data_IF_135016670148
#
_entry.id   IF_135016670148
#
_cell.length_a   1.000
_cell.length_b   1.000
_cell.length_c   1.000
_cell.angle_alpha   90.00
_cell.angle_beta   90.00
_cell.angle_gamma   90.00
#
_symmetry.space_group_name_H-M   'P 1'
#
loop_
_entity.id
_entity.type
_entity.pdbx_description
1 polymer ?
#
# COMPACT_ATOMS: atom_id res chain seq x y z
N UNK A 1 -19.00 -49.16 -39.76
CA UNK A 1 -18.43 -48.65 -39.50
C UNK A 1 -18.32 -46.81 -39.55
N UNK A 2 -19.01 -46.80 -38.30
CA UNK A 2 -18.79 -44.87 -37.46
C UNK A 2 -18.54 -44.56 -36.36
N UNK A 3 -18.02 -45.53 -35.41
CA UNK A 3 -17.50 -45.51 -34.31
C UNK A 3 -15.80 -45.20 -34.06
N UNK A 4 -15.26 -45.19 -35.64
CA UNK A 4 -13.80 -45.16 -35.19
C UNK A 4 -13.02 -43.48 -35.74
N UNK A 5 -14.02 -43.22 -36.27
CA UNK A 5 -13.90 -41.37 -36.36
C UNK A 5 -13.87 -40.37 -35.34
N UNK A 6 -15.03 -40.94 -34.34
CA UNK A 6 -15.26 -40.06 -32.89
C UNK A 6 -13.48 -39.71 -32.32
N UNK A 7 -13.13 -40.89 -32.08
CA UNK A 7 -12.14 -41.02 -31.31
C UNK A 7 -10.77 -40.31 -31.42
N UNK A 8 -10.31 -40.25 -32.75
CA UNK A 8 -9.48 -39.38 -33.73
C UNK A 8 -9.83 -37.89 -33.18
N UNK A 9 -10.71 -37.43 -33.32
CA UNK A 9 -10.86 -35.91 -33.22
C UNK A 9 -10.77 -34.78 -31.75
N UNK A 10 -11.24 -36.34 -30.76
CA UNK A 10 -11.10 -35.78 -29.13
C UNK A 10 -9.77 -35.85 -28.93
N UNK A 11 -8.97 -36.59 -29.03
CA UNK A 11 -7.56 -36.54 -28.80
C UNK A 11 -6.67 -35.69 -29.61
N UNK A 12 -7.32 -34.83 -30.71
CA UNK A 12 -6.54 -33.50 -31.30
C UNK A 12 -6.82 -32.66 -30.54
N UNK A 13 -8.05 -32.21 -30.15
CA UNK A 13 -8.21 -31.32 -29.29
C UNK A 13 -7.58 -31.35 -27.32
N UNK A 14 -7.56 -32.87 -27.10
CA UNK A 14 -6.93 -32.56 -26.25
C UNK A 14 -5.26 -32.56 -25.96
N UNK A 15 -4.54 -32.45 -27.29
CA UNK A 15 -3.19 -32.24 -27.17
C UNK A 15 -2.68 -31.34 -28.13
N UNK A 16 -3.60 -30.40 -28.29
CA UNK A 16 -3.48 -28.72 -28.61
C UNK A 16 -3.65 -27.87 -27.14
N UNK A 17 -4.78 -28.62 -26.89
CA UNK A 17 -4.93 -27.86 -24.90
C UNK A 17 -3.38 -27.90 -24.16
N UNK A 18 -2.68 -28.84 -23.99
CA UNK A 18 -1.65 -29.46 -23.38
C UNK A 18 -0.60 -28.71 -23.76
N UNK A 19 -0.94 -28.86 -25.39
CA UNK A 19 0.58 -27.97 -26.37
C UNK A 19 0.15 -26.17 -25.63
N UNK A 20 -0.91 -25.54 -25.69
CA UNK A 20 -1.13 -24.27 -24.79
C UNK A 20 -0.70 -23.68 -23.87
N UNK A 21 -0.87 -25.08 -22.95
CA UNK A 21 -0.64 -25.12 -21.43
C UNK A 21 0.97 -25.23 -21.19
N UNK A 22 1.83 -25.96 -21.95
CA UNK A 22 3.18 -26.13 -22.06
C UNK A 22 3.60 -24.92 -22.45
N UNK A 23 3.82 -24.03 -23.59
CA UNK A 23 3.74 -23.29 -24.33
C UNK A 23 3.83 -21.94 -22.98
N UNK A 24 2.84 -21.97 -22.63
CA UNK A 24 2.95 -20.72 -21.81
C UNK A 24 4.41 -20.60 -20.46
N UNK A 25 4.39 -21.83 -20.25
CA UNK A 25 5.45 -21.93 -19.53
C UNK A 25 6.88 -21.05 -19.70
N UNK A 26 7.29 -19.84 -19.95
CA UNK A 26 8.48 -19.59 -19.36
C UNK A 26 9.47 -19.41 -20.22
N UNK A 27 9.21 -18.54 -21.19
CA UNK A 27 10.11 -17.38 -21.60
C UNK A 27 10.75 -16.52 -20.21
N UNK A 28 11.59 -16.97 -19.52
CA UNK A 28 12.10 -16.30 -18.90
C UNK A 28 12.41 -14.64 -19.09
N UNK A 29 11.76 -13.63 -18.60
CA UNK A 29 12.36 -12.25 -19.00
C UNK A 29 14.13 -11.96 -18.78
N UNK A 30 14.54 -11.55 -19.87
CA UNK A 30 15.64 -11.67 -20.60
C UNK A 30 16.15 -10.19 -19.75
N UNK A 31 15.58 -9.27 -19.18
CA UNK A 31 15.54 -8.21 -18.32
C UNK A 31 15.58 -8.57 -16.70
N UNK A 32 16.04 -9.64 -16.29
CA UNK A 32 16.14 -9.93 -14.80
C UNK A 32 15.01 -9.74 -13.96
N UNK A 33 14.08 -9.50 -14.44
CA UNK A 33 12.49 -8.90 -13.57
C UNK A 33 12.02 -10.16 -13.32
N UNK A 34 11.34 -10.31 -12.00
CA UNK A 34 10.65 -11.23 -11.22
C UNK A 34 9.08 -10.86 -11.61
N UNK A 35 7.92 -11.57 -11.65
CA UNK A 35 6.80 -11.38 -11.13
C UNK A 35 6.36 -11.69 -9.61
N UNK A 36 6.29 -10.83 -9.45
CA UNK A 36 6.20 -10.79 -7.74
C UNK A 36 4.30 -10.17 -7.39
N UNK A 37 3.57 -11.14 -6.55
CA UNK A 37 2.39 -11.43 -6.08
C UNK A 37 1.72 -10.06 -5.43
N UNK A 38 1.09 -9.43 -6.40
CA UNK A 38 0.34 -7.91 -5.46
C UNK A 38 -0.78 -8.25 -4.21
N UNK A 39 -0.29 -7.54 -3.00
CA UNK A 39 -0.37 -7.44 -1.57
C UNK A 39 -1.66 -6.61 -1.80
N UNK A 40 -2.27 -5.99 -0.61
CA UNK A 40 -3.26 -4.79 -0.44
C UNK A 40 -2.81 -3.24 -1.71
N UNK A 41 -3.84 -2.56 -2.07
CA UNK A 41 -3.53 -1.49 -2.84
C UNK A 41 -4.30 -0.27 -2.30
N UNK A 42 -4.18 0.56 -2.64
CA UNK A 42 -4.72 1.60 -2.63
C UNK A 42 -5.55 2.47 -3.71
N UNK A 43 -6.33 2.74 -3.97
CA UNK A 43 -7.53 3.25 -5.04
C UNK A 43 -7.26 4.52 -4.69
N UNK A 44 -6.95 5.71 -5.66
CA UNK A 44 -7.50 7.28 -5.81
C UNK A 44 -8.96 7.79 -5.63
N UNK A 45 -9.19 8.56 -4.71
CA UNK A 45 -10.26 8.73 -4.07
C UNK A 45 -11.44 9.19 -6.10
N UNK A 46 -10.73 9.61 -6.80
CA UNK A 46 -11.15 9.32 -8.49
C UNK A 46 -11.10 7.87 -9.06
N UNK A 47 -10.44 6.83 -8.11
CA UNK A 47 -10.49 5.49 -8.78
C UNK A 47 -9.66 5.45 -10.01
N UNK A 48 -8.52 6.51 -10.80
CA UNK A 48 -7.77 6.34 -11.66
C UNK A 48 -6.55 5.90 -11.15
N UNK A 49 -6.12 6.32 -9.95
CA UNK A 49 -4.79 5.87 -9.58
C UNK A 49 -4.85 4.46 -9.03
N UNK A 50 -4.16 3.57 -8.85
CA UNK A 50 -3.79 2.34 -8.13
C UNK A 50 -2.29 2.17 -7.57
N UNK A 51 -2.05 2.08 -6.33
CA UNK A 51 -1.04 2.12 -5.73
C UNK A 51 -0.83 1.00 -5.09
N UNK A 52 0.57 0.28 -5.05
CA UNK A 52 0.60 -0.87 -3.64
C UNK A 52 1.94 -0.82 -3.32
N UNK A 53 2.03 -0.90 -2.17
CA UNK A 53 3.39 -0.76 -1.31
C UNK A 53 4.40 -2.37 -1.47
N UNK A 54 5.69 -2.14 -1.38
CA UNK A 54 6.82 -3.30 -1.38
C UNK A 54 7.39 -2.76 0.16
N UNK A 55 7.05 -3.56 0.64
CA UNK A 55 8.23 -4.07 1.75
C UNK A 55 9.44 -4.82 1.78
N UNK A 56 10.69 -4.83 2.48
CA UNK A 56 11.45 -5.58 2.68
C UNK A 56 13.01 -4.73 2.64
N UNK A 57 14.28 -5.80 2.98
CA UNK A 57 15.63 -5.09 2.89
C UNK A 57 15.75 -4.96 1.28
N UNK A 58 16.30 -3.60 1.00
CA UNK A 58 17.17 -3.98 -0.40
C UNK A 58 15.74 -3.62 -1.66
N UNK A 59 15.06 -2.72 -1.01
CA UNK A 59 13.80 -2.84 -2.70
C UNK A 59 14.84 -2.45 -4.23
N UNK A 60 14.67 -3.11 -4.97
CA UNK A 60 15.10 -2.84 -6.46
C UNK A 60 13.69 -1.87 -6.93
N UNK A 61 14.97 -1.83 -8.62
CA UNK A 61 13.73 -1.97 -9.66
C UNK A 61 12.74 -2.23 -9.68
N UNK A 62 11.62 -2.09 -9.94
CA UNK A 62 9.65 -2.33 -10.53
C UNK A 62 9.54 -1.68 -11.38
N UNK A 63 8.05 -2.12 -11.75
CA UNK A 63 6.81 -1.72 -12.57
C UNK A 63 5.97 -2.27 -11.99
N UNK A 64 4.39 -1.34 -12.03
CA UNK A 64 4.13 -1.66 -11.82
C UNK A 64 2.91 -1.62 -12.91
N UNK A 65 2.62 -2.57 -13.47
CA UNK A 65 1.27 -2.53 -14.50
C UNK A 65 -0.32 -2.76 -14.63
N UNK A 66 -0.92 -2.41 -15.47
CA UNK A 66 -2.11 -2.89 -15.50
C UNK A 66 -3.28 -2.79 -16.41
N UNK A 67 -4.02 -3.64 -16.63
CA UNK A 67 -4.36 -4.41 -17.80
C UNK A 67 -5.90 -4.50 -17.32
N UNK A 68 -6.68 -3.26 -18.34
CA UNK A 68 -8.11 -3.13 -18.03
C UNK A 68 -8.78 -3.55 -18.87
N UNK A 69 -10.15 -4.55 -18.58
CA UNK A 69 -11.14 -4.94 -19.13
C UNK A 69 -12.30 -4.26 -18.88
N UNK A 70 -13.58 -4.52 -18.99
CA UNK A 70 -14.67 -3.74 -18.20
C UNK A 70 -15.10 -4.20 -17.30
N UNK A 71 -14.68 -5.28 -16.55
CA UNK A 71 -15.32 -6.11 -15.56
C UNK A 71 -13.78 -5.97 -14.52
N UNK A 72 -13.00 -5.94 -14.58
CA UNK A 72 -11.67 -5.97 -13.72
C UNK A 72 -10.23 -5.41 -14.64
N UNK A 73 -9.29 -4.97 -13.71
CA UNK A 73 -8.24 -4.51 -14.14
C UNK A 73 -7.24 -5.30 -12.84
N UNK A 74 -6.64 -6.17 -14.13
CA UNK A 74 -5.28 -7.25 -13.37
C UNK A 74 -4.19 -6.09 -13.61
N UNK A 75 -3.95 -6.08 -12.41
CA UNK A 75 -2.15 -5.55 -12.01
C UNK A 75 -1.44 -6.71 -12.10
N UNK A 76 -0.08 -6.23 -12.49
CA UNK A 76 1.29 -7.24 -12.99
C UNK A 76 2.32 -6.43 -12.13
N UNK A 77 2.63 -6.89 -11.14
CA UNK A 77 4.14 -6.37 -10.65
C UNK A 77 5.41 -7.02 -10.93
N UNK A 78 6.13 -6.39 -11.56
CA UNK A 78 7.72 -7.23 -11.96
C UNK A 78 8.56 -6.54 -11.38
N UNK A 79 9.72 -7.07 -10.53
CA UNK A 79 10.63 -6.15 -9.59
C UNK A 79 11.97 -7.15 -10.38
N UNK A 80 12.84 -6.19 -9.80
CA UNK A 80 14.14 -6.57 -10.32
C UNK A 80 15.12 -7.08 -8.85
N UNK A 81 14.91 -8.30 -8.62
CA UNK A 81 15.84 -8.94 -7.44
C UNK A 81 16.75 -8.08 -6.77
N UNK A 82 17.43 -7.87 -6.13
CA UNK A 82 18.69 -7.67 -5.51
C UNK A 82 19.50 -8.49 -5.57
N UNK A 83 20.38 -8.85 -6.89
CA UNK A 83 21.32 -9.58 -7.00
C UNK A 83 22.68 -9.64 -6.34
N UNK A 84 23.00 -8.50 -5.24
CA UNK A 84 23.96 -8.34 -5.26
C UNK A 84 24.58 -8.98 -3.81
N UNK A 85 26.03 -9.92 -3.33
CA UNK A 85 26.68 -10.54 -2.48
C UNK A 85 27.19 -8.98 -1.38
N UNK A 86 26.57 -7.92 -1.57
CA UNK A 86 27.00 -6.68 -0.49
C UNK A 86 25.74 -6.46 0.13
N UNK A 87 26.36 -5.69 1.39
CA UNK A 87 25.63 -5.20 2.44
C UNK A 87 24.44 -3.96 1.56
N UNK A 88 22.99 -3.97 1.72
CA UNK A 88 22.08 -3.24 1.49
C UNK A 88 22.27 -1.65 2.20
N UNK A 89 23.08 -1.27 2.16
CA UNK A 89 23.34 0.36 2.86
C UNK A 89 22.41 0.76 2.09
N UNK A 90 21.65 1.66 3.32
CA UNK A 90 20.29 2.40 3.09
C UNK A 90 19.46 2.57 1.81
N UNK A 91 19.02 1.09 1.96
CA UNK A 91 18.27 0.90 0.86
C UNK A 91 16.56 1.60 1.46
N UNK A 92 15.42 1.71 0.12
CA UNK A 92 14.47 1.91 0.81
C UNK A 92 13.61 0.11 1.35
N UNK A 93 13.14 0.76 2.89
CA UNK A 93 12.26 -0.57 3.36
C UNK A 93 10.96 -0.43 2.84
N UNK A 94 10.80 0.64 2.46
CA UNK A 94 9.27 0.76 1.75
C UNK A 94 9.44 1.36 0.76
N UNK A 95 8.77 0.79 -0.49
CA UNK A 95 8.73 1.51 -2.16
C UNK A 95 6.80 1.46 -2.35
N UNK A 96 6.64 2.32 -2.52
CA UNK A 96 4.64 2.74 -3.43
C UNK A 96 4.75 2.66 -4.82
N UNK A 97 4.44 2.01 -5.45
CA UNK A 97 4.35 1.66 -7.06
C UNK A 97 3.23 2.00 -7.53
N UNK A 98 2.76 2.86 -8.34
CA UNK A 98 1.23 3.33 -8.68
C UNK A 98 1.56 3.63 -10.47
N UNK A 99 0.10 3.19 -10.77
CA UNK A 99 0.01 3.07 -11.69
C UNK A 99 -1.51 3.61 -12.27
N UNK A 100 -1.62 4.09 -13.72
CA UNK A 100 -2.87 5.12 -13.63
C UNK A 100 -3.79 4.37 -14.80
N UNK A 101 -4.85 4.44 -14.68
CA UNK A 101 -6.14 3.95 -15.22
C UNK A 101 -7.01 4.63 -15.91
N UNK A 102 -6.90 4.32 -17.38
CA UNK A 102 -7.85 5.09 -18.65
C UNK A 102 -9.19 5.39 -17.53
N UNK A 103 -9.42 4.98 -17.04
CA UNK A 103 -10.98 4.54 -16.34
C UNK A 103 -11.19 4.69 -15.16
N UNK A 104 -12.25 5.11 -14.41
CA UNK A 104 -11.80 4.53 -12.57
C UNK A 104 -12.23 3.39 -12.55
N UNK A 105 -11.94 2.66 -11.31
CA UNK A 105 -12.07 1.60 -10.90
C UNK A 105 -13.38 0.92 -11.03
N UNK A 106 -14.71 1.75 -10.05
CA UNK A 106 -15.97 2.24 -10.14
C UNK A 106 -16.66 0.54 -10.33
N UNK A 107 -16.17 -0.22 -9.37
CA UNK A 107 -16.90 -1.64 -9.34
C UNK A 107 -16.13 -2.90 -10.10
N UNK A 108 -14.96 -2.34 -10.99
CA UNK A 108 -14.50 -3.61 -11.35
C UNK A 108 -13.84 -4.13 -10.22
N UNK A 109 -13.15 -5.47 -10.16
CA UNK A 109 -12.40 -5.92 -9.86
C UNK A 109 -10.99 -5.59 -10.26
N UNK A 110 -10.31 -5.51 -8.98
CA UNK A 110 -8.91 -5.80 -9.04
C UNK A 110 -8.41 -7.44 -8.81
N UNK A 111 -7.30 -7.64 -9.55
CA UNK A 111 -7.05 -8.94 -9.33
C UNK A 111 -6.18 -8.76 -10.00
N UNK A 112 -4.67 -9.71 -9.43
CA UNK A 112 -3.23 -9.83 -9.19
C UNK A 112 -3.34 -11.02 -10.49
N UNK A 113 -2.15 -10.63 -11.57
CA UNK A 113 -1.96 -11.39 -12.43
C UNK A 113 -1.31 -12.43 -12.42
N UNK A 114 -0.39 -12.34 -11.26
CA UNK A 114 0.42 -13.61 -10.63
C UNK A 114 -0.51 -15.05 -10.13
N UNK A 115 -1.36 -14.48 -9.22
CA UNK A 115 -1.89 -15.47 -8.29
C UNK A 115 -3.31 -15.72 -8.88
N UNK A 116 -4.23 -14.68 -9.82
CA UNK A 116 -5.26 -14.44 -10.36
C UNK A 116 -6.25 -14.45 -9.22
N UNK A 117 -5.68 -14.26 -8.22
CA UNK A 117 -6.57 -13.68 -7.13
C UNK A 117 -7.16 -12.63 -6.64
N UNK A 118 -8.45 -11.72 -6.09
CA UNK A 118 -8.65 -10.73 -6.39
C UNK A 118 -7.54 -9.66 -4.97
N UNK A 119 -7.34 -8.36 -5.70
CA UNK A 119 -6.16 -8.12 -4.58
C UNK A 119 -7.71 -6.93 -3.65
N UNK A 120 -7.38 -6.84 -2.65
CA UNK A 120 -8.00 -6.19 -0.99
C UNK A 120 -7.29 -4.79 -1.83
N UNK A 121 -8.13 -4.01 -1.36
CA UNK A 121 -7.76 -2.51 -1.46
C UNK A 121 -8.49 -1.47 -0.80
N UNK A 122 -7.80 -0.42 -0.05
CA UNK A 122 -8.47 0.94 0.08
C UNK A 122 -8.80 1.89 -0.22
N UNK A 123 -9.87 2.79 -0.42
CA UNK A 123 -10.42 3.60 -1.23
C UNK A 123 -10.25 5.16 -0.40
N UNK A 124 -9.64 5.41 -1.29
CA UNK A 124 -9.31 6.54 -1.01
C UNK A 124 -10.11 7.78 -1.02
N UNK A 125 -11.27 7.66 -1.27
CA UNK A 125 -12.34 8.29 -0.62
C UNK A 125 -12.54 8.37 0.61
N UNK A 126 -12.09 7.94 1.15
CA UNK A 126 -12.57 7.14 2.52
C UNK A 126 -11.26 7.63 3.36
N UNK A 127 -10.26 8.17 2.60
CA UNK A 127 -9.04 8.56 3.38
C UNK A 127 -9.29 10.15 4.21
N UNK A 128 -8.78 9.95 5.47
CA UNK A 128 -8.95 11.05 5.86
C UNK A 128 -7.41 11.77 5.85
N UNK A 129 -7.43 13.12 5.54
CA UNK A 129 -6.41 14.00 5.68
C UNK A 129 -6.49 14.76 7.31
N UNK A 130 -5.34 15.10 7.78
CA UNK A 130 -4.96 15.87 8.55
C UNK A 130 -5.42 17.62 7.91
N UNK A 131 -6.14 18.10 9.17
CA UNK A 131 -5.95 20.10 8.46
C UNK A 131 -4.95 20.50 9.47
N UNK A 132 -4.73 21.03 10.13
CA UNK A 132 -3.75 21.52 11.07
C UNK A 132 -2.54 20.48 12.09
N UNK A 133 -1.70 20.29 10.76
CA UNK A 133 -0.11 19.23 11.63
C UNK A 133 0.60 20.38 12.61
N UNK A 134 0.76 19.37 13.49
CA UNK A 134 2.17 20.39 14.72
C UNK A 134 2.65 20.89 14.22
N UNK A 135 3.24 21.76 14.21
CA UNK A 135 4.67 22.88 14.15
C UNK A 135 5.66 21.95 13.68
N UNK A 136 6.08 22.86 12.69
CA UNK A 136 6.94 21.49 11.87
C UNK A 136 7.03 19.93 11.32
N UNK A 137 5.90 19.60 11.39
CA UNK A 137 5.66 18.32 10.95
C UNK A 137 4.81 19.27 9.27
N UNK A 138 4.97 18.23 8.16
CA UNK A 138 4.42 18.33 6.50
C UNK A 138 4.09 16.49 6.79
N UNK A 139 3.55 16.58 5.07
CA UNK A 139 2.83 15.61 4.91
C UNK A 139 4.24 14.63 3.91
N UNK A 140 4.26 13.90 4.09
CA UNK A 140 5.66 12.54 3.46
C UNK A 140 5.13 11.88 2.47
N UNK A 141 3.78 11.01 2.83
CA UNK A 141 3.55 9.84 1.48
C UNK A 141 2.01 9.58 2.21
N UNK A 142 1.51 8.68 1.55
CA UNK A 142 0.53 7.80 1.45
C UNK A 142 0.78 6.48 0.96
N UNK A 143 0.64 5.58 1.72
CA UNK A 143 0.78 4.22 1.72
C UNK A 143 -0.38 3.54 1.96
N UNK A 144 -0.41 2.16 0.72
CA UNK A 144 -1.00 0.70 0.90
C UNK A 144 -0.73 -0.20 2.44
N UNK A 145 -1.42 -0.34 3.44
CA UNK A 145 -1.32 -1.25 4.66
C UNK A 145 -0.29 -0.19 5.13
N UNK A 146 -0.15 -0.72 6.98
CA UNK A 146 1.02 -0.58 7.94
C UNK A 146 1.76 -1.09 7.75
N UNK A 147 3.22 -0.26 7.82
CA UNK A 147 4.70 -0.84 7.39
C UNK A 147 5.09 -1.02 8.74
N UNK A 148 5.09 -0.47 9.95
CA UNK A 148 5.34 -0.05 10.95
C UNK A 148 5.77 -1.33 12.12
N UNK A 149 4.97 -2.65 11.91
CA UNK A 149 4.84 -3.66 13.22
C UNK A 149 4.12 -4.88 12.77
N UNK A 150 5.02 -5.64 12.72
CA UNK A 150 5.11 -7.75 13.07
C UNK A 150 4.41 -8.77 12.44
N UNK A 151 3.13 -7.86 12.06
CA UNK A 151 2.20 -8.81 11.57
C UNK A 151 1.64 -8.13 10.35
N UNK A 152 1.98 -8.45 9.27
CA UNK A 152 1.65 -8.05 7.62
C UNK A 152 -0.07 -8.57 7.52
N UNK A 153 -0.10 -8.75 8.33
CA UNK A 153 -1.99 -9.63 8.05
C UNK A 153 -2.99 -8.84 8.97
N UNK A 154 -2.48 -8.17 9.90
CA UNK A 154 -3.99 -7.47 10.54
C UNK A 154 -4.57 -6.17 9.99
N UNK A 155 -3.57 -5.35 9.27
CA UNK A 155 -4.61 -3.80 8.82
C UNK A 155 -4.41 -4.20 6.96
N UNK A 156 -5.50 -5.10 6.65
CA UNK A 156 -5.88 -5.05 5.39
C UNK A 156 -7.15 -5.71 5.13
N UNK A 157 -8.04 -4.83 4.10
CA UNK A 157 -7.31 -3.12 3.54
C UNK A 157 -7.36 -2.03 4.78
N UNK A 158 -5.92 -1.71 4.63
CA UNK A 158 -5.71 -0.28 5.12
C UNK A 158 -4.81 0.46 4.18
N UNK A 159 -4.99 1.49 4.60
CA UNK A 159 -3.64 2.64 4.08
C UNK A 159 -2.79 3.39 5.45
N UNK A 160 -1.91 3.79 5.43
CA UNK A 160 -1.47 4.98 5.75
C UNK A 160 -0.62 6.36 5.52
N UNK A 161 -0.94 7.27 6.11
CA UNK A 161 -0.28 8.45 6.10
C UNK A 161 0.93 8.95 6.69
N UNK A 162 2.16 9.07 6.98
CA UNK A 162 3.10 9.89 6.96
C UNK A 162 3.35 11.03 7.15
N UNK A 163 3.12 11.80 8.06
CA UNK A 163 3.61 13.11 8.38
C UNK A 163 5.15 13.31 9.26
N UNK A 164 5.84 14.17 8.68
CA UNK A 164 7.07 14.00 9.31
C UNK A 164 7.58 15.18 10.12
N UNK A 165 8.42 15.67 11.04
CA UNK A 165 8.39 16.79 11.95
C UNK A 165 10.02 17.05 12.23
N UNK A 166 10.49 18.00 11.71
CA UNK A 166 12.11 18.34 11.94
C UNK A 166 12.11 19.43 10.86
N UNK A 167 13.58 19.90 10.73
CA UNK A 167 13.99 20.53 9.80
C UNK A 167 14.54 19.27 8.92
N UNK A 168 14.11 20.16 7.55
CA UNK A 168 14.77 19.61 6.52
C UNK A 168 15.70 19.75 5.87
N UNK A 169 16.52 19.76 6.47
CA UNK A 169 18.19 20.19 6.39
C UNK A 169 19.15 18.91 7.16
N UNK A 170 19.19 17.87 6.71
CA UNK A 170 19.96 16.36 6.79
C UNK A 170 19.51 15.10 6.03
N UNK A 171 19.86 16.07 4.57
CA UNK A 171 19.94 15.06 3.12
C UNK A 171 21.39 14.03 3.94
N UNK A 172 21.36 13.28 4.07
CA UNK A 172 22.18 11.98 4.40
C UNK A 172 21.79 10.65 4.51
N UNK A 173 21.79 10.20 3.50
CA UNK A 173 21.44 8.67 2.77
C UNK A 173 21.59 7.19 4.33
N UNK A 174 21.59 7.65 5.31
CA UNK A 174 21.23 6.89 6.47
C UNK A 174 20.32 6.99 7.61
N UNK A 175 19.54 6.30 7.61
CA UNK A 175 18.36 6.30 8.95
C UNK A 175 17.51 7.81 8.67
N UNK A 176 16.46 7.85 9.51
CA UNK A 176 15.36 9.10 9.86
C UNK A 176 15.73 8.96 11.47
N UNK A 177 16.87 8.77 11.35
CA UNK A 177 18.14 9.05 12.98
C UNK A 177 17.42 10.19 13.53
N UNK A 178 16.22 10.39 14.23
CA UNK A 178 15.93 11.72 15.11
C UNK A 178 14.60 12.74 14.63
N UNK A 179 14.49 12.18 13.06
CA UNK A 179 13.17 13.30 12.69
C UNK A 179 11.67 12.91 13.68
N UNK A 180 10.93 13.28 14.26
CA UNK A 180 9.49 12.88 14.57
C UNK A 180 8.66 12.35 13.95
N UNK A 181 7.75 11.21 13.85
CA UNK A 181 7.10 10.92 12.87
C UNK A 181 5.36 10.80 13.51
N UNK A 182 4.74 10.84 12.51
CA UNK A 182 3.17 10.97 12.65
C UNK A 182 2.27 10.00 11.58
N UNK A 183 1.82 8.77 11.94
CA UNK A 183 1.11 7.93 11.14
C UNK A 183 -0.12 8.09 11.23
N UNK A 184 -0.82 8.44 10.30
CA UNK A 184 -2.25 8.39 10.02
C UNK A 184 -2.72 6.92 9.85
N UNK A 185 -3.27 6.08 10.30
CA UNK A 185 -3.35 4.27 9.91
C UNK A 185 -4.50 4.03 9.85
N UNK A 186 -5.69 3.95 8.85
CA UNK A 186 -7.04 3.78 8.21
C UNK A 186 -7.30 2.63 7.76
N UNK A 187 -8.30 1.58 8.31
CA UNK A 187 -8.50 0.42 8.08
C UNK A 187 -9.63 -0.55 8.19
N UNK A 188 -10.44 -1.13 6.96
CA UNK A 188 -11.88 -1.28 7.30
C UNK A 188 -11.52 -2.29 7.87
N UNK A 189 -12.80 -2.32 9.62
CA UNK A 189 -12.21 -3.50 10.12
C UNK A 189 -12.82 -2.79 11.50
N UNK A 190 -12.36 -3.45 12.58
CA UNK A 190 -12.65 -3.26 13.57
C UNK A 190 -11.10 -3.10 14.73
N UNK A 191 -10.33 -3.23 14.15
CA UNK A 191 -9.34 -3.80 15.01
C UNK A 191 -8.66 -2.17 15.63
N UNK A 192 -8.05 -2.44 16.69
CA UNK A 192 -7.29 -1.99 17.73
C UNK A 192 -5.52 -2.53 17.18
N UNK A 193 -4.55 -1.23 17.17
CA UNK A 193 -3.38 -1.34 17.59
C UNK A 193 -2.33 -2.33 18.49
N UNK A 194 -1.94 -3.45 17.77
CA UNK A 194 -1.49 -4.24 19.11
C UNK A 194 -1.18 -4.29 20.20
N UNK A 195 -0.63 -4.43 21.09
CA UNK A 195 0.21 -4.33 22.30
C UNK A 195 -1.05 -3.43 22.98
N UNK A 196 -1.74 -2.44 22.86
CA UNK A 196 -2.65 -1.70 23.62
C UNK A 196 -3.48 -2.49 24.72
N UNK A 197 -3.51 -1.84 25.87
CA UNK A 197 -3.75 -2.75 27.27
C UNK A 197 -5.43 -2.24 26.98
N UNK A 198 -6.33 -3.70 27.30
CA UNK A 198 -8.11 -3.13 27.02
C UNK A 198 -8.83 -2.52 28.37
N UNK A 199 -7.92 -2.19 29.17
CA UNK A 199 -8.84 -1.26 29.94
C UNK A 199 -7.75 0.39 29.76
N UNK A 200 -7.08 0.56 28.03
CA UNK A 200 -6.55 2.10 28.05
C UNK A 200 -7.55 3.13 28.49
N UNK A 201 -7.20 4.12 28.69
CA UNK A 201 -7.44 5.99 29.49
C UNK A 201 -8.50 6.52 27.83
N UNK A 202 -9.60 6.69 28.00
CA UNK A 202 -10.73 7.03 27.01
C UNK A 202 -10.38 8.58 27.10
N UNK A 203 -9.67 9.02 25.68
CA UNK A 203 -10.24 10.68 25.31
C UNK A 203 -11.51 10.47 24.15
N UNK A 204 -12.02 12.24 24.25
CA UNK A 204 -12.83 12.43 23.10
C UNK A 204 -11.62 12.65 22.14
N UNK A 205 -11.99 12.00 20.65
CA UNK A 205 -11.34 12.81 19.68
C UNK A 205 -11.75 12.52 18.41
N UNK A 206 -11.95 13.39 17.32
CA UNK A 206 -12.76 13.09 16.12
C UNK A 206 -14.23 13.15 16.53
N UNK A 207 -14.98 13.50 17.60
CA UNK A 207 -16.07 13.54 17.98
C UNK A 207 -16.68 11.67 18.03
N UNK A 208 -15.12 11.62 18.41
CA UNK A 208 -15.39 9.55 19.15
C UNK A 208 -15.39 9.52 20.12
N UNK A 209 -14.75 8.22 20.81
CA UNK A 209 -14.00 8.19 21.97
C UNK A 209 -13.20 7.04 21.76
N UNK A 210 -12.47 7.72 21.54
CA UNK A 210 -10.41 7.18 21.39
C UNK A 210 -9.89 6.57 22.46
N UNK A 211 -9.63 5.37 22.32
CA UNK A 211 -8.51 4.85 23.32
C UNK A 211 -7.08 5.54 23.40
N UNK A 212 -6.30 5.82 24.16
CA UNK A 212 -5.00 6.19 24.18
C UNK A 212 -3.91 4.67 24.56
N UNK A 213 -2.96 5.04 23.51
CA UNK A 213 -1.41 3.80 23.53
C UNK A 213 -1.05 4.43 24.56
N UNK A 214 0.80 3.71 24.80
CA UNK A 214 1.14 4.41 24.64
C UNK A 214 2.26 5.27 23.42
N UNK A 215 2.07 5.31 22.02
CA UNK A 215 2.48 6.00 21.27
C UNK A 215 1.35 6.34 20.21
N UNK A 216 0.27 6.78 21.23
CA UNK A 216 -0.76 7.29 20.04
C UNK A 216 -2.22 7.06 20.69
N UNK A 217 -3.52 7.54 20.07
CA UNK A 217 -4.47 7.22 20.27
C UNK A 217 -5.34 6.71 18.86
N UNK A 218 -6.42 6.06 19.26
CA UNK A 218 -7.20 5.11 18.22
C UNK A 218 -8.70 4.93 18.75
N UNK A 219 -9.58 5.36 17.30
CA UNK A 219 -11.14 5.33 17.81
C UNK A 219 -11.15 4.65 16.60
N UNK A 220 -12.97 4.39 16.58
CA UNK A 220 -13.51 3.37 15.31
C UNK A 220 -14.55 4.98 14.60
N UNK A 221 -14.78 4.84 13.31
CA UNK A 221 -15.29 5.72 12.55
C UNK A 221 -16.31 4.82 11.40
N UNK A 222 -17.22 5.29 10.91
CA UNK A 222 -17.71 4.68 9.60
C UNK A 222 -17.20 5.82 8.40
N UNK A 223 -17.31 5.20 7.22
CA UNK A 223 -17.31 5.35 5.91
C UNK A 223 -18.15 5.88 5.33
N UNK A 224 -18.73 6.90 4.59
CA UNK A 224 -20.01 7.73 4.05
C UNK A 224 -20.34 5.98 3.08
N UNK A 225 -20.56 4.69 3.19
CA UNK A 225 -21.44 3.63 3.29
C UNK A 225 -21.48 3.22 4.17
N UNK A 226 -21.14 3.67 5.65
CA UNK A 226 -21.86 2.81 7.28
C UNK A 226 -20.86 1.91 7.35
N UNK A 227 -19.76 1.20 6.16
CA UNK A 227 -18.46 0.52 6.65
C UNK A 227 -17.81 0.90 7.63
N UNK A 228 -17.28 -0.08 8.65
CA UNK A 228 -16.34 0.51 10.05
C UNK A 228 -14.88 0.74 9.21
N UNK A 229 -14.60 1.38 10.36
CA UNK A 229 -13.48 2.23 10.11
C UNK A 229 -12.49 2.49 11.61
N UNK A 230 -11.48 1.61 11.47
CA UNK A 230 -10.75 1.85 12.18
C UNK A 230 -9.69 2.37 11.75
N UNK A 231 -8.80 3.98 13.04
CA UNK A 231 -8.26 4.92 12.60
C UNK A 231 -7.23 5.29 13.75
N UNK A 232 -6.11 5.44 13.58
CA UNK A 232 -5.35 5.48 14.56
C UNK A 232 -4.57 6.58 14.50
N UNK A 233 -3.87 7.34 15.08
CA UNK A 233 -2.68 8.54 15.12
C UNK A 233 -1.52 7.79 16.04
N UNK A 234 -0.19 7.35 15.60
CA UNK A 234 0.07 6.98 15.87
C UNK A 234 1.75 7.41 15.98
N UNK A 235 2.72 8.51 17.09
CA UNK A 235 4.00 9.10 16.91
C UNK A 235 5.20 7.97 17.50
N UNK A 236 6.37 8.39 17.04
CA UNK A 236 7.83 8.47 16.77
C UNK A 236 8.15 9.61 17.04
N UNK A 237 9.39 9.89 17.98
CA UNK A 237 8.71 9.67 19.32
C UNK A 237 7.33 9.90 19.60
N UNK A 238 6.70 9.52 20.95
CA UNK A 238 5.64 9.80 21.18
C UNK A 238 5.09 11.34 21.81
N UNK A 239 4.29 11.29 21.05
CA UNK A 239 3.31 12.68 21.23
C UNK A 239 2.62 12.95 22.63
N UNK A 240 2.15 14.44 22.75
CA UNK A 240 1.89 14.44 24.00
C UNK A 240 -0.15 13.87 23.64
N UNK A 241 -0.91 13.23 24.02
CA UNK A 241 -2.22 13.39 23.82
C UNK A 241 -3.30 14.04 23.09
N UNK A 242 -2.92 15.43 24.05
CA UNK A 242 -3.90 16.69 23.54
C UNK A 242 -3.33 17.56 22.44
N UNK A 243 -2.27 16.97 21.71
CA UNK A 243 -1.46 17.21 20.65
C UNK A 243 -2.34 16.38 19.27
N UNK A 244 -2.21 15.20 19.62
CA UNK A 244 -2.96 14.07 18.50
C UNK A 244 -4.23 14.09 18.54
N UNK A 245 -4.90 14.63 19.47
CA UNK A 245 -6.64 14.78 19.89
C UNK A 245 -6.94 16.28 19.32
N UNK A 246 -6.36 17.57 18.90
CA UNK A 246 -6.04 18.17 18.27
C UNK A 246 -5.87 18.26 16.38
N UNK A 247 -4.86 16.85 16.06
CA UNK A 247 -5.11 16.95 14.85
C UNK A 247 -6.20 16.04 14.26
N UNK A 248 -7.02 14.88 15.30
CA UNK A 248 -7.57 13.97 15.18
C UNK A 248 -8.80 14.65 14.81
N UNK A 249 -9.23 15.98 15.81
CA UNK A 249 -10.54 16.37 15.84
C UNK A 249 -10.46 17.62 14.12
N UNK A 250 -9.35 18.18 13.88
CA UNK A 250 -8.78 18.66 12.60
C UNK A 250 -8.65 17.63 11.50
N UNK A 251 -9.20 16.22 11.67
CA UNK A 251 -9.20 15.34 10.57
C UNK A 251 -10.59 15.73 9.59
N UNK A 252 -10.24 15.59 8.06
CA UNK A 252 -11.58 15.76 7.11
C UNK A 252 -11.36 14.71 5.75
N UNK A 253 -12.66 14.19 5.36
CA UNK A 253 -12.46 13.29 4.44
C UNK A 253 -11.76 13.81 2.98
N UNK A 254 -11.20 12.78 2.67
CA UNK A 254 -10.22 13.48 1.22
C UNK A 254 -11.40 13.53 -0.19
N UNK A 255 -12.16 14.60 -0.06
CA UNK A 255 -12.60 15.11 -1.56
C UNK A 255 -11.96 15.13 -2.51
N UNK A 256 -10.70 15.40 -2.33
CA UNK A 256 -9.93 16.55 -3.47
C UNK A 256 -8.84 15.38 -4.10
N UNK A 257 -8.28 14.36 -2.85
CA UNK A 257 -7.18 13.28 -3.36
C UNK A 257 -6.05 14.12 -2.94
N UNK A 258 -5.02 13.32 -2.53
CA UNK A 258 -3.89 14.06 -1.59
C UNK A 258 -3.30 15.04 -2.62
N UNK A 259 -2.55 16.12 -2.85
CA UNK A 259 -2.37 16.96 -3.75
C UNK A 259 -1.46 16.06 -4.28
N UNK A 260 -1.61 15.84 -5.62
CA UNK A 260 -0.75 15.18 -6.80
C UNK A 260 0.55 14.34 -6.26
N UNK A 261 -0.06 13.53 -6.02
CA UNK A 261 0.90 11.76 -6.33
C UNK A 261 1.51 11.63 -5.10
N UNK A 262 1.88 10.86 -4.44
CA UNK A 262 3.40 10.47 -3.67
C UNK A 262 4.63 11.25 -4.27
N UNK A 263 5.34 12.23 -3.50
CA UNK A 263 6.59 12.49 -4.00
C UNK A 263 7.42 11.54 -3.85
N UNK A 264 8.40 10.72 -4.53
CA UNK A 264 9.30 9.56 -4.71
C UNK A 264 9.95 9.83 -3.25
N UNK A 265 9.31 9.25 -2.12
CA UNK A 265 10.71 8.89 -0.94
C UNK A 265 11.54 8.15 -1.03
N UNK A 266 11.92 8.30 -1.98
CA UNK A 266 13.60 7.98 -2.17
C UNK A 266 13.37 8.46 -4.22
N UNK A 267 13.98 9.43 -4.52
CA UNK A 267 14.89 9.11 -5.68
C UNK A 267 16.04 8.66 -5.30
N UNK A 268 16.32 7.29 -6.16
CA UNK A 268 18.17 6.81 -5.88
C UNK A 268 18.82 7.63 -5.97
N UNK A 269 19.95 8.01 -5.38
CA UNK A 269 20.83 9.12 -5.92
C UNK A 269 21.16 8.84 -7.33
N UNK A 270 21.17 9.30 -8.16
CA UNK A 270 21.73 8.85 -10.00
C UNK A 270 23.22 7.80 -9.55
N UNK A 271 22.63 6.83 -9.92
CA UNK A 271 23.77 5.71 -10.36
C UNK A 271 24.89 6.40 -10.37
N UNK A 272 25.70 7.14 -9.73
CA UNK A 272 27.31 7.90 -10.33
C UNK A 272 28.19 6.28 -10.79
N UNK A 273 28.45 6.40 -12.24
CA UNK A 273 29.10 5.75 -12.77
C UNK A 273 30.51 5.14 -11.95
N UNK A 274 30.86 4.16 -11.79
CA UNK A 274 32.39 3.84 -11.36
C UNK A 274 32.52 3.57 -12.64
N UNK A 275 33.43 4.90 -13.38
CA UNK A 275 34.31 4.91 -13.97
C UNK A 275 35.75 4.22 -13.32
#
# INVERSE_FOLDING_TARGET
MRARTVHAAVLALAASALAGLLAAQVAAPSDGTVARAVGSALVSADGRQVSVTETGPCLGAGELTAHESDTSVTLELRVVPHAGSGPCLGGAQLLVRSVALSAPLRGRRLVDRASGLAVPFFRGADLLHAGPLPSGFRFAYVAPGYALGGSTEQWDPAASTLYLGGPVGAASGAGVDGAAAVWLVEEYGGHWPDGWPNDAPLVSAHGRLARVGPDGLAWRDRTADGSVLSVALLADPPLPTAVLTTMADGLRPDADGPPGGNPSLTTPPPATGVE
#
